data_IF_799201844497
#
_entry.id   IF_799201844497
#
_cell.length_a   1.000
_cell.length_b   1.000
_cell.length_c   1.000
_cell.angle_alpha   90.00
_cell.angle_beta   90.00
_cell.angle_gamma   90.00
#
_symmetry.space_group_name_H-M   'P 1'
#
loop_
_entity.id
_entity.type
_entity.pdbx_description
1 polymer ?
#
# COMPACT_ATOMS: atom_id res chain seq x y z
N UNK A 1 -40.36 2.34 13.74
CA UNK A 1 -39.07 3.62 13.67
C UNK A 1 -38.93 3.44 12.18
N UNK A 2 -38.83 2.92 11.54
CA UNK A 2 -38.97 2.93 9.94
C UNK A 2 -40.16 3.48 9.01
N UNK A 3 -41.30 3.53 9.87
CA UNK A 3 -42.45 3.87 9.37
C UNK A 3 -42.32 5.83 9.02
N UNK A 4 -42.37 5.81 10.00
CA UNK A 4 -41.95 7.80 10.39
C UNK A 4 -40.94 8.06 8.88
N UNK A 5 -40.18 7.64 8.57
CA UNK A 5 -39.13 7.78 7.75
C UNK A 5 -39.77 8.12 6.09
N UNK A 6 -40.26 6.81 5.92
CA UNK A 6 -41.15 6.61 4.99
C UNK A 6 -42.22 8.02 4.25
N UNK A 7 -43.00 7.97 5.76
CA UNK A 7 -44.16 8.73 5.88
C UNK A 7 -43.16 10.42 5.09
N UNK A 8 -42.21 10.78 6.18
CA UNK A 8 -41.60 12.31 5.81
C UNK A 8 -41.22 12.35 4.15
N UNK A 9 -40.24 11.11 3.80
CA UNK A 9 -39.80 11.19 2.27
C UNK A 9 -41.12 11.19 1.13
N UNK A 10 -42.58 10.70 1.53
CA UNK A 10 -43.62 11.12 0.53
C UNK A 10 -44.08 12.53 0.99
N UNK A 11 -44.16 13.26 1.81
CA UNK A 11 -44.08 14.52 2.07
C UNK A 11 -43.66 15.58 1.27
N UNK A 12 -42.02 15.24 1.00
CA UNK A 12 -41.01 15.99 0.82
C UNK A 12 -41.43 15.55 -0.96
N UNK A 13 -41.67 14.84 -1.21
CA UNK A 13 -41.72 14.74 -3.02
C UNK A 13 -43.11 15.11 -3.61
N UNK A 14 -44.49 15.45 -2.81
CA UNK A 14 -45.40 16.12 -2.85
C UNK A 14 -45.31 17.55 -2.94
N UNK A 15 -44.68 18.06 -1.97
CA UNK A 15 -43.82 19.87 -1.79
C UNK A 15 -43.58 20.08 -3.30
N UNK A 16 -42.37 19.38 -3.70
CA UNK A 16 -41.67 19.45 -4.95
C UNK A 16 -42.52 19.58 -6.43
N UNK A 17 -43.93 18.95 -6.28
CA UNK A 17 -44.77 18.36 -7.20
C UNK A 17 -45.73 20.20 -7.35
N UNK A 18 -46.33 20.33 -6.41
CA UNK A 18 -46.95 21.78 -5.83
C UNK A 18 -46.29 23.20 -6.47
N UNK A 19 -44.75 22.91 -6.54
CA UNK A 19 -44.23 23.92 -7.06
C UNK A 19 -43.65 24.62 -8.45
N UNK A 20 -44.19 23.51 -8.78
CA UNK A 20 -44.12 23.96 -10.67
C UNK A 20 -45.10 24.04 -11.61
N UNK A 21 -46.44 24.64 -11.02
CA UNK A 21 -47.09 25.07 -11.67
C UNK A 21 -47.75 26.59 -12.01
N UNK A 22 -46.64 27.42 -12.37
CA UNK A 22 -46.97 28.70 -13.06
C UNK A 22 -45.84 29.37 -14.17
N UNK A 23 -46.03 29.03 -15.47
CA UNK A 23 -45.90 30.03 -16.73
C UNK A 23 -46.85 30.69 -16.52
N UNK A 24 -46.48 32.42 -17.04
CA UNK A 24 -46.65 33.10 -17.92
C UNK A 24 -46.00 33.52 -18.72
N UNK A 25 -46.14 33.00 -20.38
CA UNK A 25 -46.06 34.41 -21.69
C UNK A 25 -45.21 35.40 -21.68
N UNK A 26 -43.78 35.36 -22.16
CA UNK A 26 -43.28 36.32 -23.53
C UNK A 26 -43.76 37.73 -23.00
N UNK A 27 -43.04 38.42 -22.66
CA UNK A 27 -42.34 39.80 -23.47
C UNK A 27 -40.56 39.77 -23.39
N UNK A 28 -40.30 40.81 -24.33
CA UNK A 28 -39.09 41.23 -24.83
C UNK A 28 -38.74 41.87 -23.63
N UNK A 29 -37.11 42.14 -22.76
CA UNK A 29 -36.17 42.93 -23.40
C UNK A 29 -34.88 42.27 -22.74
N UNK A 30 -33.87 41.54 -23.12
CA UNK A 30 -32.56 41.97 -22.77
C UNK A 30 -31.46 42.23 -23.09
N UNK A 31 -30.39 43.63 -23.12
CA UNK A 31 -29.81 44.53 -23.82
C UNK A 31 -28.72 43.85 -24.91
N UNK A 32 -28.59 44.75 -25.91
CA UNK A 32 -27.88 44.35 -26.85
C UNK A 32 -25.68 45.05 -25.85
N UNK A 33 -24.95 43.88 -25.94
CA UNK A 33 -23.55 44.87 -26.48
C UNK A 33 -22.65 43.82 -27.44
N UNK A 34 -23.05 45.10 -28.25
CA UNK A 34 -21.85 44.69 -29.62
C UNK A 34 -20.53 44.04 -29.04
N UNK A 35 -19.75 43.56 -29.73
CA UNK A 35 -18.40 43.86 -30.09
C UNK A 35 -17.84 42.47 -31.20
N UNK A 36 -17.61 43.41 -32.52
CA UNK A 36 -16.30 42.31 -33.48
C UNK A 36 -15.89 41.21 -33.16
N UNK A 37 -16.05 40.21 -33.87
CA UNK A 37 -14.79 39.73 -34.30
C UNK A 37 -15.40 38.89 -35.27
N UNK A 38 -15.18 39.03 -36.59
CA UNK A 38 -14.97 38.07 -38.21
C UNK A 38 -13.23 38.70 -38.46
N UNK A 39 -12.61 37.42 -38.76
CA UNK A 39 -11.62 37.51 -39.87
C UNK A 39 -10.99 36.33 -39.97
N UNK A 40 -11.27 35.17 -39.93
CA UNK A 40 -10.93 34.07 -40.44
C UNK A 40 -11.85 33.03 -40.82
N UNK A 41 -12.85 33.21 -41.90
CA UNK A 41 -13.60 32.15 -42.33
C UNK A 41 -13.97 31.95 -43.87
N UNK A 42 -13.04 31.28 -44.60
CA UNK A 42 -12.45 31.46 -46.00
C UNK A 42 -11.65 30.38 -46.11
N UNK A 43 -11.85 28.59 -46.71
CA UNK A 43 -12.63 28.28 -47.92
C UNK A 43 -12.76 27.03 -47.76
N UNK A 44 -13.39 26.26 -48.76
CA UNK A 44 -13.90 24.57 -48.44
C UNK A 44 -13.63 23.53 -49.47
N UNK A 45 -13.58 22.17 -49.48
CA UNK A 45 -13.73 21.06 -49.16
C UNK A 45 -12.67 20.65 -50.64
N UNK A 46 -11.66 19.93 -50.11
CA UNK A 46 -10.80 19.20 -51.07
C UNK A 46 -10.58 17.68 -50.55
N UNK A 47 -11.11 16.62 -51.63
CA UNK A 47 -10.84 14.94 -51.38
C UNK A 47 -10.07 14.61 -51.97
N UNK A 48 -9.10 14.20 -51.17
CA UNK A 48 -8.20 12.94 -52.21
C UNK A 48 -8.24 11.88 -51.54
N UNK A 49 -8.16 10.14 -51.85
CA UNK A 49 -7.89 9.28 -51.57
C UNK A 49 -6.29 9.11 -50.94
N UNK A 50 -6.04 8.33 -50.00
CA UNK A 50 -5.22 7.52 -49.86
C UNK A 50 -5.77 6.27 -48.84
N UNK A 51 -5.84 4.87 -49.53
CA UNK A 51 -6.35 3.56 -48.66
C UNK A 51 -4.66 3.09 -48.12
N UNK A 52 -4.78 2.91 -46.96
CA UNK A 52 -3.92 1.97 -46.76
C UNK A 52 -4.43 1.28 -45.65
N UNK A 53 -4.78 -0.49 -46.50
CA UNK A 53 -5.02 -1.60 -46.06
C UNK A 53 -4.03 -1.97 -45.06
N UNK A 54 -4.14 -1.85 -43.24
CA UNK A 54 -3.12 -3.04 -42.47
C UNK A 54 -4.41 -3.62 -41.92
N UNK A 55 -3.84 -4.71 -42.47
CA UNK A 55 -5.07 -5.81 -41.76
C UNK A 55 -4.91 -6.00 -40.34
N UNK A 56 -6.25 -5.87 -39.28
CA UNK A 56 -6.30 -5.89 -38.11
C UNK A 56 -6.17 -7.62 -37.59
N UNK A 57 -5.05 -8.15 -36.91
CA UNK A 57 -4.94 -9.50 -36.39
C UNK A 57 -6.44 -9.62 -35.71
N UNK A 58 -6.74 -10.81 -35.98
CA UNK A 58 -8.16 -11.08 -35.12
C UNK A 58 -8.27 -10.78 -33.39
N UNK A 59 -9.05 -10.79 -32.47
CA UNK A 59 -8.93 -10.91 -31.53
C UNK A 59 -8.54 -11.71 -30.39
N UNK A 60 -7.26 -12.79 -30.12
CA UNK A 60 -7.12 -13.37 -29.29
C UNK A 60 -7.69 -13.15 -28.30
N UNK A 61 -8.83 -13.64 -27.82
CA UNK A 61 -9.50 -13.97 -26.94
C UNK A 61 -8.59 -15.09 -25.55
N UNK A 62 -7.54 -14.69 -24.94
CA UNK A 62 -6.96 -15.10 -23.94
C UNK A 62 -7.89 -14.81 -22.58
N UNK A 63 -8.40 -15.57 -22.22
CA UNK A 63 -9.23 -15.79 -20.98
C UNK A 63 -8.25 -15.92 -19.60
N UNK A 64 -7.22 -15.20 -19.61
CA UNK A 64 -6.82 -15.21 -18.16
C UNK A 64 -6.75 -13.75 -17.37
N UNK A 65 -7.85 -13.08 -17.13
CA UNK A 65 -8.54 -12.15 -16.05
C UNK A 65 -7.63 -12.52 -14.81
N UNK A 66 -6.64 -12.38 -14.64
CA UNK A 66 -5.94 -11.86 -13.20
C UNK A 66 -6.32 -10.28 -12.65
N UNK A 67 -6.93 -9.92 -12.00
CA UNK A 67 -7.20 -9.26 -11.49
C UNK A 67 -6.10 -8.28 -11.50
N UNK A 68 -5.81 -7.23 -12.87
CA UNK A 68 -5.13 -6.40 -12.49
C UNK A 68 -5.29 -5.16 -11.54
N UNK A 69 -4.50 -5.63 -10.45
CA UNK A 69 -4.37 -4.53 -9.12
C UNK A 69 -3.46 -3.44 -9.35
N UNK A 70 -3.20 -3.27 -10.72
CA UNK A 70 -2.64 -1.76 -10.84
C UNK A 70 -3.34 -0.92 -11.09
N UNK A 71 -3.74 -0.36 -9.27
CA UNK A 71 -3.99 0.96 -9.12
C UNK A 71 -2.55 2.12 -9.13
N UNK A 72 -3.56 3.21 -10.65
CA UNK A 72 -3.30 4.01 -10.62
C UNK A 72 -2.35 4.51 -9.28
N UNK A 73 -1.37 5.20 -9.46
CA UNK A 73 -0.69 5.68 -7.84
C UNK A 73 -1.23 7.21 -7.57
N UNK A 74 -1.77 6.32 -6.52
CA UNK A 74 -2.72 7.64 -5.70
C UNK A 74 -4.19 7.71 -5.23
N UNK A 75 -4.17 6.07 -5.89
CA UNK A 75 -5.64 5.78 -5.89
C UNK A 75 -6.11 5.12 -4.68
N UNK A 76 -5.40 4.27 -3.91
CA UNK A 76 -5.22 3.78 -2.58
C UNK A 76 -6.32 3.76 -1.73
N UNK A 77 -6.47 5.14 -1.58
CA UNK A 77 -7.80 5.34 -0.59
C UNK A 77 -9.00 5.40 -1.33
N UNK A 78 -9.00 4.89 -2.78
CA UNK A 78 -10.71 4.81 -2.88
C UNK A 78 -10.51 2.79 -3.27
N UNK A 79 -9.43 2.44 -3.13
CA UNK A 79 -9.35 0.97 -3.07
C UNK A 79 -9.90 -0.18 -1.98
N UNK A 80 -10.81 -0.89 -2.48
CA UNK A 80 -11.40 -1.50 -1.41
C UNK A 80 -10.47 -2.02 -0.52
N UNK A 81 -10.57 -2.24 0.92
CA UNK A 81 -9.49 -3.08 1.49
C UNK A 81 -9.31 -4.54 1.23
N UNK A 82 -8.10 -5.09 0.79
CA UNK A 82 -8.10 -6.28 0.55
C UNK A 82 -8.39 -7.30 1.53
N UNK A 83 -9.36 -8.83 0.98
CA UNK A 83 -9.14 -9.78 2.14
C UNK A 83 -7.41 -10.29 2.90
N UNK A 84 -6.63 -9.67 2.04
CA UNK A 84 -5.30 -10.42 1.90
C UNK A 84 -4.60 -9.66 3.13
N UNK A 85 -4.96 -8.86 4.60
CA UNK A 85 -4.39 -8.45 4.89
C UNK A 85 -3.26 -8.88 5.81
N UNK A 86 -1.74 -7.96 5.71
CA UNK A 86 -0.84 -8.62 6.06
C UNK A 86 0.69 -8.03 4.87
N UNK A 87 0.96 -8.79 5.94
CA UNK A 87 2.86 -8.21 4.92
C UNK A 87 3.83 -9.88 4.66
N UNK A 88 4.56 -9.29 3.85
CA UNK A 88 5.49 -10.78 3.69
C UNK A 88 6.73 -10.51 3.52
N UNK A 89 7.73 -11.12 3.63
CA UNK A 89 9.26 -10.86 3.32
C UNK A 89 9.16 -11.53 1.69
N UNK A 90 10.09 -11.00 0.95
CA UNK A 90 10.69 -11.76 -0.23
C UNK A 90 12.29 -11.59 -0.23
N UNK A 91 12.47 -12.46 -0.53
CA UNK A 91 13.97 -12.75 -0.05
C UNK A 91 14.77 -12.90 -1.75
N UNK A 92 16.01 -12.22 -1.79
CA UNK A 92 16.52 -12.19 -3.17
C UNK A 92 17.99 -12.52 -3.09
N UNK A 93 18.84 -12.97 -3.65
CA UNK A 93 20.02 -13.23 -4.10
C UNK A 93 20.56 -11.71 -4.12
N UNK A 94 21.97 -11.76 -3.00
CA UNK A 94 22.59 -10.24 -3.32
C UNK A 94 24.10 -10.76 -3.44
N UNK A 95 24.82 -10.17 -4.36
CA UNK A 95 26.13 -10.31 -4.20
C UNK A 95 26.62 -9.74 -2.81
N UNK A 96 26.64 -8.43 -2.68
CA UNK A 96 26.86 -7.91 -1.39
C UNK A 96 25.91 -7.02 -0.34
N UNK A 97 26.47 -6.41 0.33
CA UNK A 97 25.26 -6.21 1.56
C UNK A 97 25.88 -4.22 1.27
N UNK A 98 24.92 -3.45 1.12
CA UNK A 98 25.12 -2.19 0.46
C UNK A 98 23.97 -1.26 1.94
N UNK A 99 24.59 0.16 1.81
CA UNK A 99 23.67 0.40 2.68
C UNK A 99 21.97 0.56 2.24
N UNK A 100 21.46 1.15 3.28
CA UNK A 100 19.66 0.94 2.54
C UNK A 100 19.37 1.97 1.70
N UNK A 101 19.56 3.23 1.60
CA UNK A 101 19.79 4.03 0.46
C UNK A 101 19.78 3.20 -0.67
N UNK A 102 20.92 2.55 -0.78
CA UNK A 102 21.86 2.53 -2.17
C UNK A 102 20.76 1.19 -2.83
N UNK A 103 20.49 0.19 -2.26
CA UNK A 103 19.32 -1.03 -2.28
C UNK A 103 18.51 -0.48 -2.35
N UNK A 104 17.19 0.59 -2.00
CA UNK A 104 16.48 0.99 -2.46
C UNK A 104 16.34 1.71 -3.93
N UNK A 105 17.37 2.56 -3.86
CA UNK A 105 17.47 3.39 -5.28
C UNK A 105 18.00 2.48 -6.30
N UNK A 106 18.91 1.04 -6.13
CA UNK A 106 18.91 -0.05 -6.66
C UNK A 106 17.60 -0.62 -7.49
N UNK A 107 16.71 -1.00 -6.40
CA UNK A 107 15.25 -1.28 -6.40
C UNK A 107 14.42 -0.79 -7.33
N UNK A 108 14.72 0.55 -7.15
CA UNK A 108 13.59 1.70 -7.60
C UNK A 108 14.52 1.93 -9.13
N UNK A 109 15.22 1.87 -8.95
CA UNK A 109 15.16 2.39 -10.48
C UNK A 109 15.95 1.14 -11.50
N UNK A 110 16.03 0.10 -11.38
CA UNK A 110 16.14 -1.19 -11.83
C UNK A 110 14.53 -1.90 -12.39
N UNK A 111 14.26 -2.19 -10.99
CA UNK A 111 13.31 -2.96 -10.95
C UNK A 111 11.73 -2.26 -10.87
N UNK A 112 12.00 -0.93 -10.87
CA UNK A 112 10.86 0.00 -10.46
C UNK A 112 10.32 -0.16 -9.33
N UNK A 113 10.42 -0.48 -8.67
CA UNK A 113 10.10 -0.74 -7.20
C UNK A 113 10.22 0.20 -6.41
N UNK A 114 8.66 0.88 -5.81
CA UNK A 114 8.28 2.45 -5.71
C UNK A 114 8.80 2.29 -4.22
N UNK A 115 9.53 2.75 -3.70
CA UNK A 115 10.36 3.16 -2.26
C UNK A 115 9.38 3.41 -1.03
N UNK A 116 7.95 3.56 -1.31
CA UNK A 116 7.17 3.54 0.05
C UNK A 116 6.27 2.11 -0.44
N UNK A 117 6.41 1.44 -1.14
CA UNK A 117 6.30 -0.29 -1.15
C UNK A 117 7.20 -1.33 -0.60
N UNK A 118 8.78 -0.65 -0.03
CA UNK A 118 9.00 -1.34 0.82
C UNK A 118 8.77 -1.06 2.15
N UNK A 119 8.31 -1.48 2.37
CA UNK A 119 8.57 -1.06 4.23
C UNK A 119 9.80 -1.46 5.28
N UNK A 120 10.56 -2.26 5.04
CA UNK A 120 11.68 -2.70 5.51
C UNK A 120 12.65 -3.42 4.98
N UNK A 121 13.79 -3.23 4.90
CA UNK A 121 14.61 -4.11 4.13
C UNK A 121 16.08 -4.48 5.31
N UNK A 122 16.27 -5.89 5.48
CA UNK A 122 16.92 -6.36 6.22
C UNK A 122 18.38 -7.62 6.26
N UNK A 123 19.19 -7.93 5.97
CA UNK A 123 20.12 -9.18 6.04
C UNK A 123 20.01 -10.46 6.86
N UNK A 124 19.02 -11.52 6.33
CA UNK A 124 18.93 -12.56 7.13
C UNK A 124 20.66 -13.52 6.93
N UNK A 125 21.20 -13.42 5.80
CA UNK A 125 22.49 -13.53 5.61
C UNK A 125 23.35 -12.78 4.72
N UNK A 126 24.25 -13.35 4.71
CA UNK A 126 25.71 -12.06 3.96
C UNK A 126 25.07 -12.11 2.36
N UNK A 127 24.57 -12.72 1.68
CA UNK A 127 24.38 -13.24 0.07
C UNK A 127 22.33 -13.05 0.41
N UNK A 128 21.86 -12.98 0.88
CA UNK A 128 20.41 -12.57 1.13
C UNK A 128 19.96 -11.31 1.46
N UNK A 129 18.82 -10.72 0.95
CA UNK A 129 17.80 -9.70 1.77
C UNK A 129 16.73 -10.13 1.18
N UNK A 130 16.39 -9.54 2.68
CA UNK A 130 14.91 -9.64 2.65
C UNK A 130 14.43 -8.21 2.69
N UNK A 131 13.30 -8.45 1.85
CA UNK A 131 12.19 -7.00 1.75
C UNK A 131 10.64 -7.22 1.84
N UNK A 132 10.24 -6.38 3.13
CA UNK A 132 9.13 -6.46 3.22
C UNK A 132 8.37 -5.92 2.82
N UNK A 133 7.29 -6.39 2.67
CA UNK A 133 6.21 -5.68 1.48
C UNK A 133 4.74 -6.09 1.86
N UNK A 134 3.84 -5.27 1.63
CA UNK A 134 2.40 -5.51 1.75
C UNK A 134 1.59 -6.13 0.84
N UNK A 135 0.75 -7.52 1.18
CA UNK A 135 0.53 -8.55 0.70
C UNK A 135 0.43 -8.25 -0.77
N UNK A 136 -0.74 -7.07 -0.66
CA UNK A 136 -1.61 -6.70 -2.41
C UNK A 136 -0.39 -6.13 -3.38
N UNK A 137 0.83 -6.14 -2.94
CA UNK A 137 2.11 -5.52 -3.60
C UNK A 137 2.75 -6.64 -3.92
N UNK A 138 3.09 -7.61 -3.16
CA UNK A 138 4.23 -8.62 -2.98
C UNK A 138 3.86 -9.43 -4.89
N UNK A 139 2.65 -9.87 -5.37
CA UNK A 139 2.80 -10.21 -6.59
C UNK A 139 3.34 -9.38 -7.61
N UNK A 140 3.01 -8.11 -7.77
CA UNK A 140 3.49 -7.13 -8.47
C UNK A 140 5.16 -6.89 -8.49
N UNK A 141 5.59 -7.26 -7.17
CA UNK A 141 7.09 -6.67 -7.04
C UNK A 141 7.71 -8.14 -7.49
N UNK A 142 7.19 -8.90 -6.92
CA UNK A 142 8.02 -10.89 -8.02
C UNK A 142 7.69 -10.52 -8.94
N UNK A 143 6.80 -9.60 -9.62
CA UNK A 143 7.27 -10.05 -10.94
C UNK A 143 8.05 -9.17 -11.47
N UNK A 144 7.71 -7.84 -11.11
CA UNK A 144 9.17 -6.67 -11.60
C UNK A 144 10.42 -7.09 -11.33
N UNK A 145 10.59 -7.84 -10.21
CA UNK A 145 11.90 -8.85 -9.78
C UNK A 145 12.64 -9.77 -11.01
N UNK A 146 11.52 -10.67 -11.25
CA UNK A 146 11.38 -11.59 -12.48
C UNK A 146 11.91 -10.70 -13.88
N UNK A 147 11.09 -9.59 -14.35
CA UNK A 147 11.01 -9.21 -15.35
C UNK A 147 12.62 -8.80 -15.55
N UNK A 148 13.53 -8.17 -14.51
CA UNK A 148 14.76 -8.08 -14.59
C UNK A 148 15.71 -8.86 -14.13
N UNK A 149 15.62 -10.25 -14.22
CA UNK A 149 16.07 -11.29 -14.13
C UNK A 149 16.79 -11.14 -12.87
N UNK A 150 15.73 -10.62 -12.22
CA UNK A 150 16.41 -11.22 -10.06
C UNK A 150 14.90 -12.44 -9.26
N UNK A 151 15.60 -13.82 -9.39
CA UNK A 151 14.50 -14.61 -9.24
C UNK A 151 14.57 -14.75 -7.15
N UNK A 152 13.30 -14.04 -6.92
CA UNK A 152 12.73 -13.99 -5.31
C UNK A 152 13.15 -16.04 -5.14
N UNK A 153 13.83 -15.80 -4.09
CA UNK A 153 13.91 -17.42 -3.63
C UNK A 153 12.64 -17.81 -2.39
N UNK A 154 12.17 -18.96 -3.10
CA UNK A 154 10.35 -19.01 -2.41
C UNK A 154 10.56 -19.45 -1.20
N UNK A 155 11.27 -20.84 -0.91
CA UNK A 155 11.50 -21.36 0.05
C UNK A 155 12.94 -21.15 1.19
N UNK A 156 12.94 -19.52 1.30
CA UNK A 156 14.03 -19.38 2.11
C UNK A 156 13.43 -19.68 3.72
N UNK A 157 13.94 -20.38 4.43
CA UNK A 157 13.80 -20.46 5.84
C UNK A 157 14.79 -19.51 6.73
N UNK A 158 14.06 -18.94 7.51
CA UNK A 158 15.07 -17.45 7.88
C UNK A 158 15.54 -18.06 9.54
N UNK A 159 14.98 -19.15 9.86
CA UNK A 159 15.20 -20.11 11.39
C UNK A 159 16.23 -21.01 11.02
N UNK A 160 16.50 -21.50 9.55
CA UNK A 160 17.35 -22.13 8.88
C UNK A 160 19.32 -22.22 9.77
N UNK A 161 19.75 -23.08 10.91
CA UNK A 161 20.98 -23.44 11.08
C UNK A 161 21.75 -23.08 10.34
N UNK A 162 21.84 -23.32 9.28
CA UNK A 162 22.77 -23.61 7.59
C UNK A 162 23.05 -21.71 7.45
N UNK A 163 21.89 -20.82 8.02
CA UNK A 163 22.07 -19.31 7.50
C UNK A 163 23.02 -18.66 8.65
N UNK A 164 23.75 -19.49 9.68
CA UNK A 164 24.49 -19.24 10.08
C UNK A 164 25.94 -18.85 9.71
N UNK A 165 26.91 -17.70 9.74
CA UNK A 165 27.29 -17.77 8.75
C UNK A 165 28.92 -17.54 10.03
N UNK A 166 28.67 -16.96 10.67
CA UNK A 166 29.19 -16.64 12.30
C UNK A 166 30.76 -18.06 12.25
N UNK A 167 32.00 -17.88 12.25
CA UNK A 167 32.81 -18.81 12.76
C UNK A 167 32.83 -19.09 13.90
N UNK A 168 32.69 -18.25 14.54
CA UNK A 168 32.70 -18.58 16.38
C UNK A 168 31.63 -19.88 16.45
N UNK A 169 30.78 -20.51 15.36
CA UNK A 169 29.42 -21.01 15.30
C UNK A 169 30.04 -22.27 14.51
N UNK A 170 30.60 -22.06 13.79
CA UNK A 170 31.15 -23.35 12.80
C UNK A 170 31.01 -24.59 13.33
N UNK A 171 31.54 -24.73 13.94
CA UNK A 171 31.85 -26.27 15.06
C UNK A 171 30.99 -26.93 16.01
N UNK A 172 29.74 -26.07 16.33
CA UNK A 172 28.84 -26.09 17.57
C UNK A 172 27.64 -27.05 16.92
N UNK A 173 27.43 -27.81 17.65
CA UNK A 173 26.02 -28.82 17.66
C UNK A 173 25.00 -27.88 16.90
N UNK A 174 23.98 -28.59 15.95
CA UNK A 174 22.91 -27.98 15.23
C UNK A 174 22.36 -27.31 16.23
N UNK A 175 22.03 -27.78 17.56
CA UNK A 175 20.65 -27.31 18.22
C UNK A 175 20.98 -25.93 19.13
N UNK A 176 22.06 -25.73 19.33
CA UNK A 176 22.74 -24.32 19.52
C UNK A 176 22.78 -23.32 18.37
N UNK A 177 23.41 -23.88 17.13
CA UNK A 177 22.80 -23.42 15.90
C UNK A 177 22.03 -22.75 15.52
N UNK A 178 20.66 -23.42 15.85
CA UNK A 178 19.07 -23.10 15.46
C UNK A 178 18.74 -22.69 16.47
N UNK A 179 19.36 -22.48 17.78
CA UNK A 179 18.76 -21.53 19.12
C UNK A 179 18.98 -19.82 19.22
N UNK A 180 20.58 -19.85 18.34
CA UNK A 180 21.17 -18.60 18.25
C UNK A 180 20.41 -18.07 16.56
N UNK A 181 20.06 -18.92 15.88
CA UNK A 181 19.51 -18.24 15.10
C UNK A 181 18.20 -18.20 14.70
N UNK A 182 17.19 -18.38 16.12
CA UNK A 182 16.11 -18.21 15.98
C UNK A 182 16.42 -16.78 17.21
N UNK A 183 17.69 -16.64 17.96
CA UNK A 183 17.53 -15.14 18.75
C UNK A 183 17.83 -14.13 17.81
N UNK A 184 18.82 -14.38 16.74
CA UNK A 184 18.93 -13.65 16.15
C UNK A 184 17.69 -12.87 14.66
N UNK A 185 16.94 -13.62 14.87
CA UNK A 185 15.66 -13.65 13.93
C UNK A 185 14.54 -12.67 14.63
N UNK A 186 14.37 -13.17 16.16
CA UNK A 186 13.14 -12.96 17.28
C UNK A 186 13.88 -11.12 17.03
N UNK A 187 15.42 -11.07 17.48
CA UNK A 187 15.79 -9.57 17.35
C UNK A 187 15.67 -8.81 16.30
N UNK A 188 15.73 -9.36 15.58
CA UNK A 188 15.29 -8.40 13.67
C UNK A 188 13.79 -8.34 13.85
N UNK A 189 12.81 -9.19 14.20
CA UNK A 189 11.61 -8.84 14.03
C UNK A 189 11.12 -7.89 15.08
N UNK A 190 11.88 -7.59 16.42
CA UNK A 190 11.72 -6.02 17.27
C UNK A 190 12.44 -5.21 16.45
N UNK A 191 13.47 -5.12 16.12
CA UNK A 191 14.27 -3.96 15.28
C UNK A 191 13.58 -3.53 14.23
N UNK A 192 12.92 -4.40 13.45
CA UNK A 192 11.73 -3.92 12.26
C UNK A 192 10.70 -3.03 12.93
N UNK A 193 10.00 -3.32 14.03
CA UNK A 193 8.93 -2.59 14.70
C UNK A 193 9.36 -1.65 15.09
N UNK A 194 10.54 -1.52 15.91
CA UNK A 194 10.93 -0.26 16.25
C UNK A 194 11.38 1.04 15.45
N UNK A 195 11.67 0.49 14.33
CA UNK A 195 12.23 1.39 12.60
C UNK A 195 11.29 2.01 12.58
N UNK A 196 9.41 1.21 12.59
CA UNK A 196 8.81 1.37 11.41
C UNK A 196 8.24 3.10 12.16
N UNK A 197 7.81 3.55 11.34
CA UNK A 197 6.80 4.71 11.46
C UNK A 197 5.17 4.56 12.34
N UNK A 198 4.87 5.17 12.98
CA UNK A 198 3.49 4.84 14.25
C UNK A 198 2.49 4.60 13.06
N UNK A 199 2.48 4.76 12.09
CA UNK A 199 0.72 4.36 11.67
C UNK A 199 0.64 2.69 10.94
N UNK A 200 2.35 2.53 10.08
CA UNK A 200 2.28 1.05 9.63
C UNK A 200 3.30 -0.02 11.01
N UNK A 201 3.33 0.64 11.84
CA UNK A 201 4.06 -0.12 12.74
C UNK A 201 3.13 -1.03 13.66
N UNK A 202 2.39 -0.16 13.59
CA UNK A 202 0.91 -0.89 14.27
C UNK A 202 0.66 -2.01 13.57
N UNK A 203 0.25 -1.35 12.36
CA UNK A 203 -0.13 -2.69 11.38
C UNK A 203 0.53 -3.94 11.15
N UNK A 204 1.99 -3.60 10.99
CA UNK A 204 2.77 -4.72 10.91
C UNK A 204 2.96 -5.57 12.52
N UNK A 205 3.02 -4.86 13.39
CA UNK A 205 3.25 -5.65 14.61
C UNK A 205 1.65 -7.11 14.93
N UNK A 206 0.74 -6.09 14.25
CA UNK A 206 -0.54 -6.51 14.89
C UNK A 206 -0.56 -8.04 13.47
N UNK A 207 -0.12 -7.98 12.54
CA UNK A 207 0.46 -8.76 11.55
C UNK A 207 1.26 -9.92 12.05
N UNK A 208 2.43 -9.61 12.70
CA UNK A 208 3.37 -10.50 13.49
C UNK A 208 2.98 -11.13 14.34
N UNK A 209 2.09 -10.65 15.53
CA UNK A 209 1.16 -11.34 16.58
C UNK A 209 0.58 -12.47 15.63
N UNK A 210 -0.65 -11.81 14.97
CA UNK A 210 -1.11 -12.99 13.91
C UNK A 210 -0.22 -14.55 13.67
N UNK A 211 0.87 -14.35 13.52
CA UNK A 211 2.25 -15.27 13.29
C UNK A 211 2.89 -15.59 13.92
N UNK A 212 2.38 -14.96 15.07
CA UNK A 212 3.38 -15.94 16.21
C UNK A 212 4.45 -15.36 16.32
N UNK A 213 5.27 -13.82 15.85
CA UNK A 213 6.31 -13.90 15.37
C UNK A 213 6.33 -12.78 17.08
N UNK A 214 5.71 -12.32 17.54
CA UNK A 214 5.53 -11.55 18.72
C UNK A 214 4.75 -11.82 19.58
N UNK A 215 4.74 -11.53 20.92
CA UNK A 215 3.79 -11.91 21.70
C UNK A 215 2.25 -10.60 21.88
N UNK A 216 1.47 -11.28 22.71
CA UNK A 216 0.20 -10.10 22.71
C UNK A 216 0.84 -9.19 24.05
N UNK A 217 1.30 -9.21 24.72
CA UNK A 217 1.85 -8.66 25.78
C UNK A 217 2.62 -7.25 25.11
N UNK A 218 3.60 -8.01 24.67
CA UNK A 218 4.35 -6.79 23.52
C UNK A 218 3.76 -5.94 22.53
N UNK A 219 2.29 -6.67 22.00
CA UNK A 219 1.79 -5.72 21.00
C UNK A 219 0.83 -4.64 21.59
N UNK A 220 0.75 -4.99 23.26
CA UNK A 220 -0.53 -4.24 23.80
C UNK A 220 0.25 -2.92 24.69
N UNK A 221 1.74 -3.53 24.72
CA UNK A 221 2.85 -2.09 25.38
C UNK A 221 2.78 -1.30 24.03
N UNK A 222 2.97 -1.77 23.23
CA UNK A 222 3.57 -1.26 21.97
C UNK A 222 2.16 0.26 21.53
N UNK A 223 1.03 -0.95 21.94
CA UNK A 223 -0.30 0.19 21.90
C UNK A 223 -0.43 1.54 22.73
N UNK A 224 -0.16 1.29 23.80
CA UNK A 224 -0.10 1.72 25.25
C UNK A 224 0.69 3.16 24.89
N UNK A 225 2.07 2.65 24.54
CA UNK A 225 2.93 3.45 24.37
C UNK A 225 2.56 4.86 23.15
N UNK A 226 2.27 4.12 22.24
CA UNK A 226 1.73 4.95 20.90
C UNK A 226 0.53 5.66 21.41
N UNK A 227 -0.61 4.99 22.29
CA UNK A 227 -1.61 6.30 22.66
C UNK A 227 -1.30 7.22 23.49
N UNK A 228 0.05 7.18 24.38
CA UNK A 228 0.57 8.26 25.18
C UNK A 228 1.13 9.41 24.58
N UNK A 229 1.81 8.97 23.19
CA UNK A 229 2.49 9.88 21.98
C UNK A 229 2.00 11.36 21.44
N UNK A 230 0.18 10.96 21.80
CA UNK A 230 -0.70 11.86 20.49
C UNK A 230 -0.31 13.38 21.86
N UNK A 231 -0.29 14.35 21.09
CA UNK A 231 -0.52 15.49 22.03
C UNK A 231 -2.26 15.87 21.78
N UNK A 232 -3.12 15.28 21.76
CA UNK A 232 -4.38 15.53 22.00
C UNK A 232 -4.80 14.96 23.10
N UNK A 233 -4.15 13.99 23.63
CA UNK A 233 -4.88 13.20 25.16
C UNK A 233 -4.65 14.13 26.42
N UNK A 234 -6.22 14.34 27.02
CA UNK A 234 -6.09 15.28 27.98
C UNK A 234 -4.90 14.79 29.21
N UNK A 235 -4.24 15.50 29.19
CA UNK A 235 -3.36 15.19 30.60
C UNK A 235 -3.64 14.95 32.16
N UNK A 236 -3.99 13.25 32.45
CA UNK A 236 -4.95 12.86 33.41
C UNK A 236 -3.56 13.55 34.67
N UNK A 237 -4.13 14.56 35.27
CA UNK A 237 -3.17 15.23 36.33
C UNK A 237 -2.97 13.63 37.63
N UNK A 238 -2.20 13.21 37.55
CA UNK A 238 -1.83 12.24 38.93
C UNK A 238 -0.76 12.80 39.64
N UNK A 239 -2.00 13.15 40.81
CA UNK A 239 -1.73 13.66 42.29
C UNK A 239 -0.28 12.87 42.48
N UNK A 240 1.15 13.33 42.48
CA UNK A 240 1.54 12.26 43.41
C UNK A 240 1.34 12.69 45.20
N UNK A 241 0.33 11.72 46.03
CA UNK A 241 0.26 11.65 47.29
C UNK A 241 1.47 11.18 47.74
N UNK A 242 2.65 11.83 48.54
CA UNK A 242 3.09 11.95 49.33
C UNK A 242 2.72 10.32 50.73
N UNK A 243 3.79 9.69 50.36
CA UNK A 243 3.53 8.64 52.28
C UNK A 243 5.05 9.00 52.97
N UNK A 244 4.95 9.92 53.62
CA UNK A 244 5.82 9.53 54.91
C UNK A 244 5.48 8.25 55.24
N UNK A 245 6.69 7.31 55.83
CA UNK A 245 6.84 6.94 57.24
C UNK A 245 8.63 6.42 57.24
#
# INVERSE_FOLDING_TARGET
RLDRVEADNTRLRNQLTESTVQSPSQSNDFPVLSTSASKYATQPPSTSSVQQNHANPPPTTSVNSYPDSTHKKGLRLFTPVSNNQGFQYIYLPIRSRKPFKEICAQLRNGAGLNSGSIIDIYYPTSKIVALLVHNDFAQVAMERLRNENLHPIKDFDPLDHRNLTDPQFKDSPVEIRSQEMKAIYDRQIQRTIDFLRPPVKLAVARDFQRKGLISDTYLEDLINLHASTDPTAPKSSSTLQAFRF
#
